data_IF_291325029766
#
_entry.id   IF_291325029766
#
_cell.length_a   1.000
_cell.length_b   1.000
_cell.length_c   1.000
_cell.angle_alpha   90.00
_cell.angle_beta   90.00
_cell.angle_gamma   90.00
#
_symmetry.space_group_name_H-M   'P 1'
#
loop_
_entity.id
_entity.type
_entity.pdbx_description
1 polymer ?
#
# COMPACT_ATOMS: atom_id res chain seq x y z
N UNK A 1 -57.31 22.59 18.47
CA UNK A 1 -56.13 23.18 18.76
C UNK A 1 -55.00 21.76 18.01
N UNK A 2 -54.54 22.39 16.98
CA UNK A 2 -53.57 21.33 15.72
C UNK A 2 -52.69 21.78 16.03
N UNK A 3 -51.78 20.87 16.62
CA UNK A 3 -50.40 20.41 16.70
C UNK A 3 -49.63 20.44 15.76
N UNK A 4 -48.91 21.71 15.13
CA UNK A 4 -47.57 22.07 14.11
C UNK A 4 -46.79 20.66 13.81
N UNK A 5 -46.37 20.77 12.50
CA UNK A 5 -45.57 19.81 12.29
C UNK A 5 -44.57 20.88 12.15
N UNK A 6 -43.55 20.39 12.04
CA UNK A 6 -41.66 20.88 12.06
C UNK A 6 -41.12 20.20 10.94
N UNK A 7 -40.63 20.93 10.30
CA UNK A 7 -40.07 20.68 9.05
C UNK A 7 -38.56 19.32 9.10
N UNK A 8 -38.62 18.27 8.80
CA UNK A 8 -37.64 17.81 7.92
C UNK A 8 -36.16 18.88 7.54
N UNK A 9 -35.22 18.99 8.74
CA UNK A 9 -33.94 19.30 8.36
C UNK A 9 -32.75 18.40 8.23
N UNK A 10 -33.39 18.37 6.83
CA UNK A 10 -32.06 17.35 5.25
C UNK A 10 -30.38 18.06 6.55
N UNK A 11 -29.96 17.44 7.33
CA UNK A 11 -28.63 17.28 7.56
C UNK A 11 -27.90 16.08 6.47
N UNK A 12 -27.89 16.68 4.89
CA UNK A 12 -26.90 16.19 4.47
C UNK A 12 -25.92 16.97 4.43
N UNK A 13 -25.03 15.16 5.66
CA UNK A 13 -23.58 15.71 5.64
C UNK A 13 -23.42 14.46 4.66
N UNK A 14 -23.07 15.22 2.94
CA UNK A 14 -21.95 14.84 2.96
C UNK A 14 -20.48 14.53 3.52
N UNK A 15 -20.36 13.36 3.96
CA UNK A 15 -19.46 12.61 4.53
C UNK A 15 -18.05 12.22 3.44
N UNK A 16 -17.49 13.77 3.55
CA UNK A 16 -16.54 13.91 2.63
C UNK A 16 -15.18 13.71 3.43
N UNK A 17 -14.37 12.88 3.19
CA UNK A 17 -12.93 12.69 3.29
C UNK A 17 -12.62 11.64 4.95
N UNK A 18 -13.07 10.57 4.52
CA UNK A 18 -12.62 9.45 5.62
C UNK A 18 -11.19 8.98 5.07
N UNK A 19 -10.56 9.67 4.86
CA UNK A 19 -9.23 9.05 4.56
C UNK A 19 -8.59 8.95 6.08
N UNK A 20 -8.09 7.07 6.10
CA UNK A 20 -7.82 6.67 7.38
C UNK A 20 -6.57 7.48 8.12
N UNK A 21 -6.46 8.00 9.23
CA UNK A 21 -5.44 8.90 9.94
C UNK A 21 -4.41 7.93 9.62
N UNK A 22 -2.95 8.56 9.41
CA UNK A 22 -1.85 7.84 9.59
C UNK A 22 -1.43 6.87 11.08
N UNK A 23 -2.13 7.69 11.86
CA UNK A 23 -2.40 6.94 13.47
C UNK A 23 -2.71 5.59 13.41
N UNK A 24 -4.16 5.66 12.42
CA UNK A 24 -5.41 4.43 12.72
C UNK A 24 -4.33 3.20 12.13
N UNK A 25 -3.98 4.03 10.55
CA UNK A 25 -3.33 2.30 9.98
C UNK A 25 -2.25 2.06 10.77
N UNK A 26 -0.98 2.56 11.46
CA UNK A 26 -0.17 2.15 11.96
C UNK A 26 -0.49 1.47 13.64
N UNK A 27 -1.73 1.81 14.08
CA UNK A 27 -2.04 0.90 15.00
C UNK A 27 -2.78 -0.22 14.82
N UNK A 28 -3.15 -0.28 13.86
CA UNK A 28 -4.03 -1.31 12.86
C UNK A 28 -2.83 -2.28 12.80
N UNK A 29 -1.64 -2.09 12.89
CA UNK A 29 -0.55 -3.01 12.05
C UNK A 29 -0.12 -3.65 12.91
N UNK A 30 0.50 -2.79 14.26
CA UNK A 30 0.76 -3.23 15.69
C UNK A 30 -0.52 -4.14 16.65
N UNK A 31 -1.41 -3.93 16.41
CA UNK A 31 -2.14 -4.67 17.31
C UNK A 31 -2.44 -6.08 16.20
N UNK A 32 -2.38 -5.86 14.87
CA UNK A 32 -2.52 -7.48 14.29
C UNK A 32 -1.29 -8.05 14.48
N UNK A 33 -0.17 -7.42 14.48
CA UNK A 33 0.92 -8.24 14.64
C UNK A 33 1.30 -9.21 16.45
N UNK A 34 0.62 -8.33 16.86
CA UNK A 34 0.76 -8.97 18.24
C UNK A 34 -0.35 -9.66 18.57
N UNK A 35 -1.42 -9.86 18.31
CA UNK A 35 -2.60 -10.86 17.96
C UNK A 35 -1.82 -12.36 17.39
N UNK A 36 -1.12 -12.04 16.17
CA UNK A 36 -0.94 -13.18 15.34
C UNK A 36 0.37 -13.48 15.86
N UNK A 37 1.02 -13.16 16.60
CA UNK A 37 2.67 -13.80 17.40
C UNK A 37 3.85 -12.56 16.36
N UNK A 38 3.35 -12.24 15.00
CA UNK A 38 4.93 -11.90 14.32
C UNK A 38 5.69 -10.60 14.89
N UNK A 39 7.06 -11.15 14.89
CA UNK A 39 7.88 -10.28 15.33
C UNK A 39 8.29 -9.32 14.75
N UNK A 40 9.34 -8.35 15.08
CA UNK A 40 9.63 -7.11 14.79
C UNK A 40 10.21 -7.44 13.58
N UNK A 41 11.66 -8.45 13.73
CA UNK A 41 12.53 -8.44 12.45
C UNK A 41 11.11 -9.50 11.15
N UNK A 42 10.46 -10.30 11.40
CA UNK A 42 9.07 -10.62 10.45
C UNK A 42 8.52 -9.89 10.28
N UNK A 43 8.07 -8.69 11.17
CA UNK A 43 7.29 -7.47 10.53
C UNK A 43 7.82 -6.69 9.84
N UNK A 44 9.20 -6.40 9.89
CA UNK A 44 9.77 -5.22 9.46
C UNK A 44 9.99 -6.43 7.61
N UNK A 45 10.30 -6.90 7.38
CA UNK A 45 10.79 -7.95 6.30
C UNK A 45 9.72 -7.96 5.35
N UNK A 46 8.17 -8.13 5.98
CA UNK A 46 7.13 -8.36 5.60
C UNK A 46 6.55 -7.17 4.93
N UNK A 47 6.84 -5.93 5.59
CA UNK A 47 6.71 -4.59 4.93
C UNK A 47 7.51 -4.31 4.11
N UNK A 48 8.76 -4.29 4.25
CA UNK A 48 9.73 -4.06 2.71
C UNK A 48 9.50 -4.89 2.04
N UNK A 49 8.88 -5.88 1.80
CA UNK A 49 8.43 -6.24 0.61
C UNK A 49 7.01 -6.21 0.22
N UNK A 50 6.41 -6.16 0.83
CA UNK A 50 5.04 -5.34 0.61
C UNK A 50 5.33 -4.02 -0.57
N UNK A 51 5.89 -3.36 0.03
CA UNK A 51 6.66 -2.19 -0.31
C UNK A 51 7.05 -2.19 -1.99
N UNK A 52 8.02 -2.96 -1.68
CA UNK A 52 8.81 -3.23 -2.68
C UNK A 52 7.90 -3.74 -4.12
N UNK A 53 6.95 -4.64 -3.57
CA UNK A 53 6.10 -4.88 -4.16
C UNK A 53 5.12 -3.37 -5.48
N UNK A 54 4.42 -3.37 -4.44
CA UNK A 54 3.54 -1.89 -4.50
C UNK A 54 4.79 -1.15 -5.53
N UNK A 55 5.38 -0.44 -4.90
CA UNK A 55 6.60 0.21 -6.03
C UNK A 55 6.88 -0.15 -7.19
N UNK A 56 6.91 -1.97 -7.67
CA UNK A 56 7.03 -2.33 -8.86
C UNK A 56 5.58 -2.15 -9.42
N UNK A 57 4.53 -2.29 -8.90
CA UNK A 57 3.26 -2.15 -9.64
C UNK A 57 3.56 -0.62 -9.98
N UNK A 58 3.37 0.50 -9.44
CA UNK A 58 3.47 1.56 -9.39
C UNK A 58 4.75 2.42 -10.53
N UNK A 59 5.54 1.29 -10.83
CA UNK A 59 6.17 1.53 -11.70
C UNK A 59 6.68 0.85 -12.89
N UNK A 60 5.43 -0.17 -12.84
CA UNK A 60 5.35 -1.11 -14.39
C UNK A 60 6.51 -1.70 -14.50
N UNK A 61 7.12 -2.07 -13.26
CA UNK A 61 8.26 -3.57 -13.80
C UNK A 61 9.81 -2.47 -13.29
N UNK A 62 9.89 -0.92 -13.86
CA UNK A 62 10.53 -0.43 -13.99
C UNK A 62 11.36 -0.23 -12.92
N UNK A 63 12.59 -1.09 -12.33
CA UNK A 63 13.52 -0.88 -11.37
C UNK A 63 13.83 0.26 -11.06
N UNK A 64 14.20 1.25 -12.01
CA UNK A 64 14.99 2.04 -11.62
C UNK A 64 13.68 2.89 -11.06
N UNK A 65 12.87 3.52 -11.29
CA UNK A 65 11.54 4.41 -11.03
C UNK A 65 11.13 3.58 -9.40
N UNK A 66 10.55 2.55 -9.14
CA UNK A 66 10.43 2.04 -8.20
C UNK A 66 11.55 2.16 -7.33
N UNK A 67 13.12 2.41 -8.01
CA UNK A 67 13.83 2.76 -6.71
C UNK A 67 13.52 3.97 -6.07
N UNK A 68 13.17 4.66 -7.09
CA UNK A 68 13.10 6.50 -6.54
C UNK A 68 11.79 6.66 -5.49
N UNK A 69 10.38 5.73 -5.96
CA UNK A 69 9.55 5.76 -5.11
C UNK A 69 9.78 4.98 -3.94
N UNK A 70 11.05 4.39 -3.20
CA UNK A 70 11.46 3.89 -2.36
C UNK A 70 12.48 4.82 -1.66
N UNK A 71 12.93 6.00 -1.99
CA UNK A 71 13.91 6.76 -1.69
C UNK A 71 14.98 5.65 -1.33
N UNK A 72 15.14 4.77 -2.32
CA UNK A 72 16.86 4.18 -2.45
C UNK A 72 17.56 3.87 -3.96
N UNK A 73 18.71 3.65 -3.26
CA UNK A 73 19.49 3.29 -4.77
C UNK A 73 19.26 2.08 -5.18
N UNK A 74 18.88 2.07 -7.09
CA UNK A 74 18.24 1.13 -8.05
C UNK A 74 19.13 -0.03 -7.62
N UNK A 75 21.03 -0.01 -7.27
CA UNK A 75 21.91 -1.49 -7.19
C UNK A 75 20.83 -2.05 -5.85
N UNK A 76 20.73 -1.36 -5.03
CA UNK A 76 20.26 -1.84 -3.14
C UNK A 76 18.73 -2.53 -3.99
N UNK A 77 17.89 -1.96 -4.26
CA UNK A 77 16.43 -2.50 -4.51
C UNK A 77 16.64 -3.82 -5.90
N UNK A 78 17.61 -3.56 -6.58
CA UNK A 78 18.03 -4.91 -7.83
C UNK A 78 18.42 -5.85 -7.01
N UNK A 79 19.23 -5.95 -5.86
CA UNK A 79 20.10 -6.93 -5.16
C UNK A 79 18.62 -7.33 -4.27
N UNK A 80 17.97 -7.02 -3.76
CA UNK A 80 16.95 -7.12 -2.71
C UNK A 80 15.72 -7.93 -3.65
N UNK A 81 15.42 -7.48 -5.30
CA UNK A 81 14.12 -8.10 -6.25
C UNK A 81 15.19 -9.53 -6.59
N UNK A 82 16.54 -9.59 -6.58
CA UNK A 82 16.68 -10.62 -7.19
C UNK A 82 16.65 -11.93 -5.98
N UNK A 83 17.03 -11.30 -4.85
CA UNK A 83 17.10 -11.84 -3.58
C UNK A 83 15.94 -12.68 -3.58
N UNK A 84 14.64 -12.49 -3.93
CA UNK A 84 13.09 -12.82 -3.58
C UNK A 84 12.84 -13.34 -4.90
N UNK A 85 12.65 -14.82 -5.25
CA UNK A 85 11.85 -15.12 -6.28
C UNK A 85 10.87 -14.98 -6.84
N UNK A 86 9.62 -14.18 -5.61
CA UNK A 86 8.84 -13.37 -5.92
C UNK A 86 8.95 -12.54 -6.41
N UNK A 87 9.81 -11.61 -5.66
CA UNK A 87 9.78 -10.26 -6.38
C UNK A 87 10.28 -10.33 -7.61
N UNK A 88 11.24 -10.91 -8.42
CA UNK A 88 12.10 -11.07 -9.37
C UNK A 88 10.92 -12.00 -10.48
N UNK A 89 10.04 -12.50 -9.74
CA UNK A 89 8.68 -12.81 -10.91
C UNK A 89 8.15 -12.02 -11.29
N UNK A 90 7.45 -10.77 -10.46
CA UNK A 90 6.35 -10.07 -10.54
C UNK A 90 7.41 -9.02 -11.72
N UNK A 91 8.57 -8.21 -11.18
CA UNK A 91 8.85 -7.61 -11.97
C UNK A 91 9.28 -8.38 -13.82
N UNK A 92 9.25 -9.45 -13.67
CA UNK A 92 9.70 -10.01 -15.44
C UNK A 92 7.88 -9.66 -16.10
N UNK A 93 7.07 -10.38 -15.06
CA UNK A 93 5.46 -10.33 -15.38
C UNK A 93 5.10 -8.52 -15.85
N UNK A 94 5.27 -8.00 -15.04
CA UNK A 94 5.28 -6.54 -15.18
C UNK A 94 5.75 -5.53 -16.50
N UNK A 95 6.76 -6.38 -16.92
CA UNK A 95 7.76 -5.94 -18.10
C UNK A 95 7.24 -6.30 -19.15
N UNK A 96 6.55 -7.74 -19.29
CA UNK A 96 6.11 -8.31 -20.32
C UNK A 96 5.01 -7.44 -20.72
N UNK A 97 3.79 -7.41 -20.04
CA UNK A 97 2.66 -6.44 -19.58
C UNK A 97 2.82 -5.25 -20.11
N UNK A 98 3.77 -4.87 -19.79
CA UNK A 98 4.19 -3.19 -20.56
C UNK A 98 4.47 -3.21 -22.00
N UNK A 99 5.26 -4.20 -22.23
CA UNK A 99 5.09 -4.53 -23.55
C UNK A 99 4.73 -4.88 -24.79
N UNK A 100 3.24 -5.61 -23.99
CA UNK A 100 2.43 -6.06 -24.52
C UNK A 100 1.09 -4.88 -24.71
N UNK A 101 1.33 -3.67 -24.49
CA UNK A 101 0.58 -2.54 -23.99
C UNK A 101 1.29 -1.15 -25.02
N UNK A 102 1.92 -1.78 -25.72
CA UNK A 102 2.91 -1.09 -26.63
C UNK A 102 2.35 -1.22 -27.78
#
# INVERSE_FOLDING_TARGET
ASPLELPHTTHDSTQDDDAPDDDDAERRIASWAIETGVGLPDLKKRLETALIREALVLADGNVTHAARLLDMKRPRLSQLINASPELEALKTRLARQQAESQ
#
